data_IF_659596173660
#
_entry.id   IF_659596173660
#
_cell.length_a   1.000
_cell.length_b   1.000
_cell.length_c   1.000
_cell.angle_alpha   90.00
_cell.angle_beta   90.00
_cell.angle_gamma   90.00
#
_symmetry.space_group_name_H-M   'P 1'
#
loop_
_entity.id
_entity.type
_entity.pdbx_description
1 polymer ?
#
# COMPACT_ATOMS: atom_id res chain seq x y z
N UNK A 1 -1.72 -17.09 -13.10
CA UNK A 1 -0.68 -17.28 -13.44
C UNK A 1 -0.83 -17.82 -14.65
N UNK A 2 -1.88 -18.29 -15.78
CA UNK A 2 -1.56 -19.02 -16.86
C UNK A 2 -1.91 -18.13 -17.79
N UNK A 3 -2.67 -17.32 -17.45
CA UNK A 3 -3.30 -16.21 -18.49
C UNK A 3 -2.04 -15.17 -19.36
N UNK A 4 -1.38 -14.69 -18.14
CA UNK A 4 -0.26 -13.95 -18.57
C UNK A 4 0.81 -14.96 -19.25
N UNK A 5 1.21 -15.75 -19.39
CA UNK A 5 2.52 -16.88 -20.34
C UNK A 5 1.65 -17.34 -21.37
N UNK A 6 -0.05 -16.75 -21.55
CA UNK A 6 0.04 -17.35 -22.45
C UNK A 6 -0.89 -15.93 -23.68
N UNK A 7 -1.04 -14.94 -22.83
CA UNK A 7 -0.82 -13.65 -23.67
C UNK A 7 0.42 -12.84 -24.11
N UNK A 8 1.00 -13.47 -23.62
CA UNK A 8 3.13 -13.37 -24.15
C UNK A 8 3.10 -13.78 -25.45
N UNK A 9 2.68 -15.82 -25.25
CA UNK A 9 2.47 -16.20 -26.45
C UNK A 9 1.48 -15.43 -27.41
N UNK A 10 0.58 -15.29 -26.85
CA UNK A 10 -0.64 -14.75 -28.22
C UNK A 10 0.33 -13.58 -29.06
N UNK A 11 0.41 -12.35 -28.02
CA UNK A 11 1.82 -11.17 -28.70
C UNK A 11 2.58 -11.82 -29.54
N UNK A 12 3.40 -12.64 -29.45
CA UNK A 12 4.79 -12.52 -29.58
C UNK A 12 4.48 -13.79 -31.58
N UNK A 13 3.24 -14.80 -30.80
CA UNK A 13 3.08 -15.05 -32.38
C UNK A 13 2.61 -14.54 -33.51
N UNK A 14 1.77 -13.09 -32.76
CA UNK A 14 0.69 -12.38 -33.92
C UNK A 14 -0.42 -13.25 -33.50
N UNK A 15 -1.12 -14.15 -32.96
CA UNK A 15 -1.86 -14.95 -32.64
C UNK A 15 -3.17 -14.04 -32.53
N UNK A 16 -2.73 -12.62 -31.61
CA UNK A 16 -3.51 -11.70 -31.33
C UNK A 16 -4.42 -11.09 -32.82
N UNK A 17 -3.85 -11.32 -34.02
CA UNK A 17 -4.20 -10.62 -35.10
C UNK A 17 -5.14 -11.80 -35.97
N UNK A 18 -4.99 -12.90 -35.54
CA UNK A 18 -5.75 -13.86 -36.40
C UNK A 18 -7.23 -13.71 -36.06
N UNK A 19 -8.07 -14.89 -36.66
CA UNK A 19 -9.67 -14.80 -36.27
C UNK A 19 -9.48 -15.19 -35.32
N UNK A 20 -10.68 -14.35 -33.99
CA UNK A 20 -11.09 -14.62 -33.07
C UNK A 20 -11.52 -16.43 -32.55
N UNK A 21 -11.54 -17.03 -33.86
CA UNK A 21 -11.90 -18.56 -33.60
C UNK A 21 -10.69 -18.88 -33.58
N UNK A 22 -9.56 -18.56 -34.10
CA UNK A 22 -8.46 -19.39 -34.11
C UNK A 22 -7.57 -18.94 -32.90
N UNK A 23 -7.87 -17.86 -32.56
CA UNK A 23 -7.59 -17.37 -30.98
C UNK A 23 -7.93 -17.94 -29.64
N UNK A 24 -9.03 -18.62 -30.02
CA UNK A 24 -10.06 -19.28 -28.86
C UNK A 24 -9.46 -20.84 -28.93
N UNK A 25 -9.62 -21.74 -30.03
CA UNK A 25 -8.84 -22.90 -30.06
C UNK A 25 -7.65 -22.96 -30.68
N UNK A 26 -6.10 -22.16 -29.94
CA UNK A 26 -5.34 -22.19 -29.70
C UNK A 26 -5.06 -21.52 -28.09
N UNK A 27 -6.27 -21.43 -27.66
CA UNK A 27 -6.40 -21.04 -26.17
C UNK A 27 -6.40 -22.15 -25.39
N UNK A 28 -7.50 -23.36 -26.29
CA UNK A 28 -7.74 -24.80 -25.87
C UNK A 28 -7.37 -25.26 -26.20
N UNK A 29 -5.90 -25.72 -26.85
CA UNK A 29 -5.01 -26.04 -27.48
C UNK A 29 -3.82 -26.13 -26.13
N UNK A 30 -3.68 -24.50 -25.69
CA UNK A 30 -2.33 -24.30 -24.69
C UNK A 30 -2.99 -25.04 -23.83
N UNK A 31 -4.10 -24.52 -23.11
CA UNK A 31 -4.84 -25.54 -21.89
C UNK A 31 -5.19 -26.87 -21.50
N UNK A 32 -5.44 -27.63 -23.15
CA UNK A 32 -4.81 -29.26 -23.40
C UNK A 32 -6.41 -29.88 -23.10
N UNK A 33 -6.57 -30.77 -22.93
CA UNK A 33 -7.55 -31.82 -23.08
C UNK A 33 -8.35 -31.82 -21.97
N UNK A 34 -7.89 -31.16 -21.22
CA UNK A 34 -8.93 -30.99 -19.59
C UNK A 34 -10.18 -30.48 -19.60
N UNK A 35 -9.59 -29.13 -20.57
CA UNK A 35 -10.92 -27.95 -20.82
C UNK A 35 -11.80 -28.08 -21.71
N UNK A 36 -12.13 -28.92 -22.22
CA UNK A 36 -13.14 -29.73 -22.76
C UNK A 36 -14.44 -30.31 -21.67
N UNK A 37 -13.92 -30.70 -20.88
CA UNK A 37 -14.63 -31.51 -20.05
C UNK A 37 -15.08 -29.82 -18.66
N UNK A 38 -14.28 -28.71 -18.76
CA UNK A 38 -14.46 -27.76 -18.20
C UNK A 38 -15.51 -27.28 -18.60
N UNK A 39 -15.62 -26.69 -20.37
CA UNK A 39 -16.55 -26.16 -20.76
C UNK A 39 -17.92 -26.81 -20.95
N UNK A 40 -17.82 -28.51 -21.15
CA UNK A 40 -18.76 -29.51 -20.85
C UNK A 40 -19.72 -28.59 -19.61
N UNK A 41 -18.79 -28.52 -18.59
CA UNK A 41 -19.44 -28.07 -16.99
C UNK A 41 -19.75 -26.84 -16.79
N UNK A 42 -19.59 -25.99 -17.66
CA UNK A 42 -19.62 -24.45 -17.55
C UNK A 42 -21.07 -24.58 -18.73
N UNK A 43 -21.93 -25.66 -19.82
CA UNK A 43 -22.62 -24.79 -20.43
C UNK A 43 -22.36 -24.00 -21.51
N UNK A 44 -21.30 -24.07 -21.72
CA UNK A 44 -20.51 -23.04 -22.54
C UNK A 44 -21.18 -23.29 -24.50
N UNK A 45 -21.63 -22.07 -24.64
CA UNK A 45 -22.68 -22.85 -26.22
C UNK A 45 -21.30 -21.98 -27.10
N UNK A 46 -21.82 -23.03 -28.37
CA UNK A 46 -20.41 -22.44 -29.63
C UNK A 46 -20.67 -21.13 -30.41
N UNK A 47 -21.31 -20.41 -30.00
CA UNK A 47 -21.56 -18.91 -29.97
C UNK A 47 -20.79 -18.55 -29.53
N UNK A 48 -20.06 -18.86 -28.37
CA UNK A 48 -19.15 -17.82 -27.50
C UNK A 48 -17.58 -18.14 -27.76
N UNK A 49 -17.42 -19.31 -28.68
CA UNK A 49 -16.50 -19.71 -28.95
C UNK A 49 -15.59 -18.59 -30.14
N UNK A 50 -16.92 -17.78 -30.60
CA UNK A 50 -16.26 -16.95 -31.83
C UNK A 50 -15.46 -15.69 -30.95
N UNK A 51 -15.53 -15.44 -29.73
CA UNK A 51 -14.69 -14.49 -29.27
C UNK A 51 -13.97 -14.70 -27.61
N UNK A 52 -12.30 -14.66 -28.48
CA UNK A 52 -11.64 -14.59 -27.88
C UNK A 52 -11.86 -14.26 -25.97
N UNK A 53 -12.42 -12.97 -26.17
CA UNK A 53 -13.18 -12.11 -25.04
C UNK A 53 -13.40 -12.81 -23.79
N UNK A 54 -14.51 -13.24 -24.88
CA UNK A 54 -16.09 -13.94 -23.44
C UNK A 54 -15.31 -15.22 -23.01
N UNK A 55 -14.09 -16.32 -24.01
CA UNK A 55 -13.55 -17.25 -23.62
C UNK A 55 -12.42 -17.00 -22.43
N UNK A 56 -12.04 -15.79 -22.43
CA UNK A 56 -10.86 -15.48 -21.86
C UNK A 56 -11.53 -15.59 -20.31
N UNK A 57 -11.92 -14.28 -20.10
CA UNK A 57 -13.49 -14.15 -19.16
C UNK A 57 -13.76 -15.36 -18.73
N UNK A 58 -14.22 -15.96 -19.02
CA UNK A 58 -15.17 -17.12 -18.61
C UNK A 58 -13.63 -18.65 -17.99
N UNK A 59 -12.57 -18.73 -18.72
CA UNK A 59 -11.77 -19.25 -17.90
C UNK A 59 -10.78 -18.36 -16.72
N UNK A 60 -10.89 -17.29 -17.05
CA UNK A 60 -10.31 -16.13 -15.77
C UNK A 60 -11.44 -16.67 -14.75
N UNK A 61 -12.96 -16.33 -15.15
CA UNK A 61 -13.80 -16.27 -13.88
C UNK A 61 -13.80 -17.91 -13.09
N UNK A 62 -13.28 -19.06 -13.59
CA UNK A 62 -13.31 -20.62 -13.20
C UNK A 62 -12.30 -20.34 -12.57
N UNK A 63 -10.86 -20.12 -13.07
CA UNK A 63 -9.60 -20.53 -12.89
C UNK A 63 -8.90 -19.42 -11.95
N UNK A 64 -9.09 -18.59 -12.02
CA UNK A 64 -8.95 -17.37 -10.74
C UNK A 64 -9.85 -17.66 -9.57
N UNK A 65 -9.43 -18.14 -8.70
CA UNK A 65 -10.20 -18.72 -7.29
C UNK A 65 -10.86 -17.35 -7.12
N UNK A 66 -11.90 -17.27 -7.36
CA UNK A 66 -12.97 -16.59 -6.02
C UNK A 66 -12.09 -16.55 -5.05
N UNK A 67 -11.63 -15.35 -4.45
CA UNK A 67 -11.11 -15.25 -3.39
C UNK A 67 -12.18 -15.18 -3.09
N UNK A 68 -12.64 -15.99 -1.63
CA UNK A 68 -13.74 -16.35 -0.93
C UNK A 68 -13.92 -15.36 0.11
N UNK A 69 -14.44 -13.99 0.11
CA UNK A 69 -13.84 -12.99 0.58
C UNK A 69 -14.83 -13.17 1.64
N UNK A 70 -15.52 -14.35 2.52
CA UNK A 70 -15.70 -14.07 3.50
C UNK A 70 -15.11 -15.33 4.11
N UNK A 71 -14.16 -15.71 4.03
CA UNK A 71 -13.20 -16.80 3.95
C UNK A 71 -11.61 -16.11 4.60
N UNK A 72 -11.50 -15.37 3.56
CA UNK A 72 -10.20 -14.38 4.41
C UNK A 72 -10.50 -13.16 5.24
N UNK A 73 -12.14 -13.07 5.61
CA UNK A 73 -12.47 -11.79 6.22
C UNK A 73 -12.02 -13.02 7.75
N UNK A 74 -12.89 -13.93 7.53
CA UNK A 74 -12.76 -14.62 8.84
C UNK A 74 -10.93 -15.07 9.04
N UNK A 75 -10.07 -15.56 8.00
CA UNK A 75 -8.94 -15.27 8.67
C UNK A 75 -8.19 -14.34 9.64
N UNK A 76 -8.77 -13.16 8.76
CA UNK A 76 -8.19 -11.51 9.11
C UNK A 76 -9.01 -11.43 10.62
N UNK A 77 -10.06 -11.57 11.06
CA UNK A 77 -10.91 -11.36 11.99
C UNK A 77 -10.40 -12.27 13.20
N UNK A 78 -9.99 -13.43 12.68
CA UNK A 78 -9.61 -14.23 13.75
C UNK A 78 -8.37 -14.73 14.42
N UNK A 79 -7.57 -13.27 13.33
CA UNK A 79 -5.76 -13.19 14.11
C UNK A 79 -5.75 -12.37 14.96
N UNK A 80 -4.82 -13.08 16.01
CA UNK A 80 -4.51 -12.64 17.25
C UNK A 80 -2.79 -12.75 16.87
N UNK A 81 -2.32 -12.30 17.72
CA UNK A 81 -0.69 -12.52 18.18
C UNK A 81 -0.27 -13.67 18.49
N UNK A 82 0.40 -14.60 18.03
CA UNK A 82 0.31 -16.13 18.60
C UNK A 82 1.82 -15.89 19.46
N UNK A 83 1.95 -17.25 20.22
CA UNK A 83 3.26 -17.00 21.43
C UNK A 83 4.05 -17.67 20.70
N UNK A 84 5.41 -16.32 21.33
CA UNK A 84 6.44 -16.87 20.55
C UNK A 84 6.40 -15.50 19.60
N UNK A 85 5.28 -14.87 18.92
CA UNK A 85 5.27 -14.39 18.01
C UNK A 85 5.57 -12.86 17.78
N UNK A 86 6.52 -12.27 17.45
CA UNK A 86 7.03 -10.90 17.58
C UNK A 86 5.80 -9.52 16.94
N UNK A 87 5.85 -8.70 17.57
CA UNK A 87 4.85 -7.14 17.52
C UNK A 87 4.64 -7.30 15.98
N UNK A 88 5.83 -7.52 15.44
CA UNK A 88 6.58 -7.08 13.97
C UNK A 88 5.83 -7.78 13.01
N UNK A 89 5.80 -9.06 13.68
CA UNK A 89 5.49 -10.42 12.07
C UNK A 89 3.68 -10.36 12.41
N UNK A 90 2.95 -10.22 13.82
CA UNK A 90 1.97 -9.95 13.56
C UNK A 90 1.20 -8.81 13.28
N UNK A 91 1.74 -8.00 12.97
CA UNK A 91 2.00 -6.32 12.41
C UNK A 91 1.60 -6.87 10.60
N UNK A 92 2.95 -7.16 9.99
CA UNK A 92 3.11 -8.14 8.88
C UNK A 92 1.93 -8.72 8.58
N UNK A 93 1.63 -9.82 9.37
CA UNK A 93 1.27 -10.79 9.08
C UNK A 93 -0.86 -10.27 8.70
N UNK A 94 -1.19 -9.09 9.42
CA UNK A 94 -2.14 -8.56 9.02
C UNK A 94 -2.63 -7.71 8.39
N UNK A 95 -1.67 -7.05 8.13
CA UNK A 95 -1.26 -6.12 6.51
C UNK A 95 -1.60 -6.93 5.43
N UNK A 96 -1.12 -8.01 5.54
CA UNK A 96 -1.21 -9.07 4.60
C UNK A 96 -2.39 -9.55 4.20
N UNK A 97 -3.16 -10.25 5.63
CA UNK A 97 -4.42 -10.70 5.27
C UNK A 97 -5.27 -9.54 4.81
N UNK A 98 -5.33 -8.22 4.85
CA UNK A 98 -6.44 -7.14 4.62
C UNK A 98 -6.34 -6.97 3.19
N UNK A 99 -5.12 -7.18 2.64
CA UNK A 99 -5.33 -7.17 1.39
C UNK A 99 -6.00 -8.24 0.29
N UNK A 100 -6.44 -9.34 0.69
CA UNK A 100 -6.92 -9.97 0.08
C UNK A 100 -9.21 -9.75 0.41
N UNK A 101 -8.84 -9.24 1.95
CA UNK A 101 -10.16 -9.28 2.43
C UNK A 101 -11.50 -8.44 1.74
N UNK A 102 -10.74 -7.21 0.56
CA UNK A 102 -11.67 -6.37 0.33
C UNK A 102 -12.41 -5.29 1.01
N UNK A 103 -11.55 -4.83 1.87
CA UNK A 103 -12.19 -3.67 2.48
C UNK A 103 -12.14 -2.51 2.12
N UNK A 104 -12.05 -2.45 1.03
CA UNK A 104 -11.64 -0.83 0.43
C UNK A 104 -11.56 0.15 1.41
N UNK A 105 -12.52 1.37 1.48
CA UNK A 105 -11.90 2.47 2.38
C UNK A 105 -11.78 2.57 4.06
N UNK A 106 -12.52 0.83 4.38
CA UNK A 106 -12.52 0.99 5.50
C UNK A 106 -10.96 0.34 6.16
N UNK A 107 -10.12 -0.44 5.29
CA UNK A 107 -9.04 -1.16 4.69
C UNK A 107 -8.39 -0.94 6.32
N UNK A 108 -7.95 0.41 6.77
CA UNK A 108 -7.23 1.36 7.65
C UNK A 108 -7.60 0.88 8.88
N UNK A 109 -9.29 1.24 9.35
CA UNK A 109 -10.36 1.12 10.05
C UNK A 109 -9.73 -0.29 10.65
N UNK A 110 -10.41 -1.05 9.82
CA UNK A 110 -10.29 -2.37 10.47
C UNK A 110 -8.65 -3.33 10.67
N UNK A 111 -7.99 -2.59 10.08
CA UNK A 111 -6.71 -3.11 10.49
C UNK A 111 -6.21 -2.51 12.14
N UNK A 112 -6.54 -1.24 12.05
CA UNK A 112 -6.50 -0.48 13.62
C UNK A 112 -7.35 -1.52 14.52
N UNK A 113 -8.61 -1.62 14.41
CA UNK A 113 -9.41 -2.61 14.82
C UNK A 113 -8.75 -4.21 15.35
N UNK A 114 -8.29 -4.40 14.28
CA UNK A 114 -7.66 -6.06 14.63
C UNK A 114 -6.46 -5.86 15.17
N UNK A 115 -5.63 -5.31 15.26
CA UNK A 115 -4.41 -5.03 15.68
C UNK A 115 -4.53 -4.74 17.17
N UNK A 116 -5.64 -3.40 17.56
CA UNK A 116 -5.97 -3.48 19.19
C UNK A 116 -6.30 -4.67 19.78
N UNK A 117 -7.28 -5.46 19.34
CA UNK A 117 -7.78 -6.43 20.03
C UNK A 117 -7.13 -7.76 19.54
N UNK A 118 -6.34 -7.83 18.99
CA UNK A 118 -5.16 -8.80 18.51
C UNK A 118 -3.90 -8.70 19.33
N UNK A 119 -3.59 -8.07 19.97
CA UNK A 119 -2.21 -8.08 20.71
C UNK A 119 -2.46 -8.89 22.15
N UNK A 120 -0.98 -9.46 22.74
CA UNK A 120 -1.54 -10.13 23.89
C UNK A 120 -1.33 -8.95 25.42
N UNK A 121 -0.98 -7.89 25.03
CA UNK A 121 -0.86 -7.43 25.86
C UNK A 121 -2.69 -6.47 26.37
N UNK A 122 -2.95 -6.86 27.21
CA UNK A 122 -4.19 -6.33 27.50
C UNK A 122 -4.79 -5.06 28.49
N UNK A 123 -3.54 -4.57 29.08
CA UNK A 123 -3.21 -3.39 29.27
C UNK A 123 -3.13 -2.61 27.79
N UNK A 124 -2.05 -2.53 27.56
CA UNK A 124 -2.00 -1.70 26.21
C UNK A 124 -3.55 -1.56 25.60
N UNK A 125 -4.00 -2.73 25.02
CA UNK A 125 -5.02 -2.87 24.35
C UNK A 125 -6.04 -2.28 25.11
N UNK A 126 -6.61 -2.49 26.28
CA UNK A 126 -7.52 -1.64 27.00
C UNK A 126 -7.27 -0.04 26.69
N UNK A 127 -6.25 0.38 26.95
CA UNK A 127 -5.67 2.16 26.69
C UNK A 127 -6.01 2.49 25.39
N UNK A 128 -5.75 1.57 24.71
CA UNK A 128 -5.70 1.79 23.21
C UNK A 128 -7.63 2.12 22.24
N UNK A 129 -8.18 1.32 23.04
CA UNK A 129 -9.55 0.95 22.82
C UNK A 129 -10.46 2.33 23.22
N UNK A 130 -9.62 3.15 24.61
CA UNK A 130 -10.44 4.34 24.84
C UNK A 130 -9.70 5.47 24.42
N UNK A 131 -8.74 5.40 23.29
CA UNK A 131 -8.32 6.44 22.37
C UNK A 131 -9.65 6.33 21.45
N UNK A 132 -9.74 7.63 20.85
CA UNK A 132 -10.68 8.36 20.18
C UNK A 132 -9.75 8.03 18.72
N UNK A 133 -10.96 7.51 17.85
CA UNK A 133 -10.98 7.17 16.60
C UNK A 133 -10.26 8.14 15.61
N UNK A 134 -10.59 9.77 15.96
CA UNK A 134 -9.69 10.43 14.58
C UNK A 134 -8.54 11.10 15.51
N UNK A 135 -8.47 10.79 16.67
CA UNK A 135 -6.54 11.18 17.30
C UNK A 135 -5.40 10.10 16.31
N UNK A 136 -5.48 9.23 16.81
CA UNK A 136 -4.75 8.30 16.37
C UNK A 136 -5.01 7.25 15.03
N UNK A 137 -3.60 7.58 13.95
CA UNK A 137 -4.03 6.89 12.85
C UNK A 137 -3.45 5.29 12.81
N UNK A 138 -3.43 4.59 11.63
CA UNK A 138 -2.57 3.17 11.71
C UNK A 138 -0.68 3.12 12.48
N UNK A 139 -0.11 4.11 11.92
CA UNK A 139 0.82 4.22 12.38
C UNK A 139 1.32 4.55 13.90
N UNK A 140 -0.23 4.98 14.58
CA UNK A 140 0.82 5.38 15.86
C UNK A 140 0.27 4.29 16.64
N UNK A 141 -0.44 3.56 16.43
CA UNK A 141 -1.00 2.31 16.87
C UNK A 141 0.12 1.19 16.39
N UNK A 142 1.00 0.63 15.46
CA UNK A 142 1.68 0.02 15.02
C UNK A 142 2.81 0.43 16.08
N UNK A 143 2.88 2.06 16.22
CA UNK A 143 4.30 2.11 17.14
C UNK A 143 4.30 1.40 18.55
N UNK A 144 3.07 2.01 18.96
CA UNK A 144 2.72 1.68 20.34
C UNK A 144 2.75 0.22 20.66
N UNK A 145 2.29 -0.47 19.21
CA UNK A 145 1.82 -2.30 19.93
C UNK A 145 3.00 -2.52 19.35
N UNK A 146 4.24 -2.17 18.98
CA UNK A 146 6.03 -2.20 19.30
C UNK A 146 6.83 -1.84 20.19
N UNK A 147 5.63 -1.43 20.95
CA UNK A 147 6.73 -1.16 22.27
C UNK A 147 7.55 0.46 22.24
N UNK A 148 6.90 1.36 21.51
CA UNK A 148 7.52 2.56 20.51
C UNK A 148 6.40 3.59 21.37
N UNK A 149 6.58 3.31 23.19
CA UNK A 149 5.96 4.70 23.61
C UNK A 149 6.24 5.92 23.95
N UNK A 150 7.98 6.40 23.42
CA UNK A 150 8.21 7.58 23.54
C UNK A 150 7.47 8.80 22.44
N UNK A 151 7.60 9.37 22.57
CA UNK A 151 7.19 10.95 22.68
C UNK A 151 7.86 10.47 20.88
N UNK A 152 6.43 10.76 20.19
CA UNK A 152 7.53 10.60 18.42
C UNK A 152 8.44 12.12 18.46
N UNK A 153 9.54 11.54 17.75
CA UNK A 153 10.83 13.01 17.30
C UNK A 153 10.13 13.79 16.51
N UNK A 154 9.93 15.39 17.04
CA UNK A 154 9.62 16.25 15.98
C UNK A 154 10.69 17.12 16.03
N UNK A 155 10.34 17.96 15.13
CA UNK A 155 10.94 19.18 14.13
C UNK A 155 9.93 20.19 13.91
N UNK A 156 10.42 21.74 14.19
CA UNK A 156 9.83 22.67 14.20
C UNK A 156 10.55 23.32 12.99
N UNK A 157 10.06 23.51 11.46
CA UNK A 157 10.27 24.27 10.14
C UNK A 157 9.62 25.55 10.26
N UNK A 158 10.26 26.29 9.63
CA UNK A 158 9.67 27.65 9.50
C UNK A 158 9.74 27.73 8.24
N UNK A 159 8.28 27.58 7.52
CA UNK A 159 7.84 27.87 5.96
C UNK A 159 7.38 28.86 5.94
N UNK A 160 7.64 29.50 5.41
CA UNK A 160 7.00 31.12 4.86
C UNK A 160 6.54 31.62 6.02
N UNK A 161 7.84 32.11 7.05
CA UNK A 161 7.17 32.48 8.32
C UNK A 161 6.49 31.86 9.07
N UNK A 162 6.06 30.72 8.94
CA UNK A 162 5.09 30.05 9.91
C UNK A 162 6.00 29.21 10.19
N UNK A 163 5.90 28.82 12.04
CA UNK A 163 6.50 28.10 12.53
C UNK A 163 5.56 26.22 12.17
N UNK A 164 6.02 25.23 11.79
CA UNK A 164 5.01 24.21 11.54
C UNK A 164 5.95 23.25 12.21
N UNK A 165 4.84 22.46 12.83
CA UNK A 165 5.36 21.39 13.50
C UNK A 165 5.16 19.97 12.49
N UNK A 166 6.60 19.50 12.34
CA UNK A 166 6.53 17.72 11.66
C UNK A 166 6.65 16.78 12.59
N UNK A 167 6.23 15.66 12.51
CA UNK A 167 7.03 14.50 12.93
C UNK A 167 8.63 13.93 11.82
N UNK A 168 9.73 13.22 12.79
CA UNK A 168 10.04 12.96 11.87
C UNK A 168 10.28 11.38 11.43
N UNK A 169 9.84 11.45 10.41
CA UNK A 169 9.54 9.51 9.54
C UNK A 169 10.33 9.11 8.84
N UNK A 170 11.42 8.38 9.25
CA UNK A 170 12.13 7.79 8.44
C UNK A 170 11.88 6.52 7.50
N UNK A 171 10.66 6.09 7.92
CA UNK A 171 9.95 5.16 7.70
C UNK A 171 9.47 5.60 6.23
N UNK A 172 9.31 7.07 5.90
CA UNK A 172 8.42 7.69 4.91
C UNK A 172 8.98 8.20 3.97
N UNK A 173 9.00 7.58 2.77
CA UNK A 173 9.86 8.20 0.94
C UNK A 173 9.97 9.72 1.18
N UNK A 174 8.38 10.33 1.37
CA UNK A 174 8.28 11.75 0.85
C UNK A 174 7.84 12.11 2.00
N UNK A 175 8.56 13.81 2.14
CA UNK A 175 7.85 14.67 3.15
C UNK A 175 6.29 14.97 2.92
N UNK A 176 5.52 15.28 3.95
CA UNK A 176 4.21 15.38 3.88
C UNK A 176 4.02 16.79 4.08
N UNK A 177 2.74 17.43 3.99
CA UNK A 177 2.58 18.51 4.79
C UNK A 177 0.80 18.07 4.41
N UNK A 178 -0.08 18.60 5.32
CA UNK A 178 -1.41 18.09 6.02
C UNK A 178 -2.33 19.30 4.86
N UNK A 179 -3.08 19.17 4.70
CA UNK A 179 -3.94 19.87 3.11
C UNK A 179 -4.73 20.78 4.59
N UNK A 180 -4.91 20.61 6.02
CA UNK A 180 -5.94 21.12 6.90
C UNK A 180 -4.34 22.34 7.46
N UNK A 181 -3.18 22.09 7.83
CA UNK A 181 -1.96 22.98 8.06
C UNK A 181 -2.14 23.82 6.56
N UNK A 182 -1.81 23.26 5.32
CA UNK A 182 -1.10 24.44 4.06
C UNK A 182 -2.51 25.65 4.21
N UNK A 183 -4.03 24.97 4.33
CA UNK A 183 -4.82 25.93 4.27
C UNK A 183 -5.19 26.94 4.94
N UNK A 184 -4.46 26.42 6.68
CA UNK A 184 -4.52 27.37 7.70
C UNK A 184 -3.17 28.62 7.67
N UNK A 185 -2.14 28.43 6.50
CA UNK A 185 -0.91 29.44 6.99
C UNK A 185 -1.55 30.92 5.85
N UNK A 186 -0.96 31.59 6.61
CA UNK A 186 -1.21 33.04 6.00
C UNK A 186 -1.04 33.43 4.36
N UNK A 187 0.33 32.86 4.25
CA UNK A 187 1.36 32.80 3.16
C UNK A 187 1.76 31.38 2.83
N UNK A 188 0.68 30.85 2.23
CA UNK A 188 1.13 29.25 1.80
C UNK A 188 1.63 29.33 -0.08
N UNK A 189 2.35 28.61 0.07
CA UNK A 189 3.31 28.37 -0.79
C UNK A 189 2.71 27.97 -2.34
N UNK A 190 2.71 28.07 -3.42
CA UNK A 190 1.87 27.70 -4.89
C UNK A 190 1.84 26.21 -4.51
N UNK A 191 0.94 25.52 -4.80
CA UNK A 191 0.64 24.40 -5.07
C UNK A 191 1.00 23.86 -6.56
N UNK A 192 1.80 22.77 -7.29
CA UNK A 192 1.87 22.25 -8.37
C UNK A 192 1.10 20.85 -8.82
N UNK A 193 0.68 20.66 -9.58
CA UNK A 193 0.38 19.39 -10.05
C UNK A 193 1.45 18.79 -9.88
N UNK A 194 1.29 16.71 -9.55
CA UNK A 194 2.12 16.11 -9.36
C UNK A 194 1.32 14.90 -10.24
N UNK A 195 1.75 14.14 -10.93
CA UNK A 195 1.63 12.77 -11.54
C UNK A 195 1.84 11.33 -10.30
N UNK A 196 2.81 11.66 -9.26
CA UNK A 196 3.23 10.76 -8.32
C UNK A 196 2.00 10.38 -7.52
N UNK A 197 2.12 9.00 -7.66
CA UNK A 197 1.19 8.34 -6.51
C UNK A 197 1.56 7.92 -5.03
N UNK A 198 1.27 8.40 -4.42
CA UNK A 198 1.64 8.21 -3.25
C UNK A 198 0.74 7.21 -2.20
N UNK A 199 1.65 6.02 -1.48
CA UNK A 199 1.02 4.92 -1.21
C UNK A 199 1.03 4.90 0.68
N UNK A 200 0.44 4.73 1.70
CA UNK A 200 0.92 4.35 3.27
C UNK A 200 1.47 3.57 3.27
N UNK A 201 1.23 2.93 4.30
CA UNK A 201 1.79 1.21 4.72
C UNK A 201 0.97 0.49 4.54
N UNK A 202 -0.43 0.67 4.20
CA UNK A 202 -1.15 -0.08 3.30
C UNK A 202 -1.31 -0.43 2.04
N UNK A 203 -0.55 0.07 1.48
CA UNK A 203 -0.56 0.36 -0.32
C UNK A 203 -1.47 0.82 -1.08
N UNK A 204 -2.95 1.27 -0.01
CA UNK A 204 -3.86 2.45 -0.58
C UNK A 204 -3.55 3.12 -1.25
N UNK A 205 -3.34 4.52 -2.40
CA UNK A 205 -3.14 5.36 -2.39
C UNK A 205 -3.56 6.11 -2.11
N UNK A 206 -3.05 7.05 -1.96
CA UNK A 206 -3.81 8.80 -1.08
C UNK A 206 -3.90 9.38 -2.05
N UNK A 207 -4.86 10.47 -1.42
CA UNK A 207 -5.62 11.23 -2.25
C UNK A 207 -4.08 12.64 -2.17
N UNK A 208 -3.55 13.26 -3.47
CA UNK A 208 -2.29 13.99 -3.40
C UNK A 208 -2.95 15.42 -4.67
N UNK A 209 -3.60 16.80 -3.57
CA UNK A 209 -3.60 17.97 -4.00
C UNK A 209 -2.89 18.59 -4.39
N UNK A 210 -1.43 18.14 -4.29
CA UNK A 210 -0.13 18.78 -5.38
C UNK A 210 1.16 18.45 -4.62
N UNK A 211 2.11 18.78 -5.03
CA UNK A 211 3.23 19.36 -4.47
C UNK A 211 3.58 20.62 -4.42
N UNK A 212 4.30 21.24 -3.44
CA UNK A 212 5.24 22.28 -3.51
C UNK A 212 6.43 22.33 -2.59
N UNK A 213 6.90 23.29 -3.51
CA UNK A 213 8.52 23.25 -3.11
C UNK A 213 8.81 24.77 -2.58
N UNK A 214 9.49 24.65 -1.57
CA UNK A 214 9.62 26.00 -0.63
C UNK A 214 11.39 25.90 -0.03
N UNK A 215 11.35 27.51 0.54
CA UNK A 215 12.42 27.23 0.92
C UNK A 215 12.06 27.32 2.84
N UNK A 216 13.19 26.14 3.40
CA UNK A 216 12.22 26.11 5.24
C UNK A 216 13.83 26.54 5.66
N UNK A 217 13.58 27.39 6.80
CA UNK A 217 14.49 27.34 7.89
C UNK A 217 14.47 26.48 8.87
N UNK A 218 15.89 25.81 9.31
CA UNK A 218 15.82 25.27 10.73
C UNK A 218 17.22 25.35 11.04
N UNK A 219 17.25 25.55 12.54
CA UNK A 219 18.43 25.94 13.18
C UNK A 219 19.55 26.92 12.23
N UNK A 220 18.78 28.05 12.01
CA UNK A 220 19.34 29.19 11.14
C UNK A 220 20.13 28.89 9.49
N UNK A 221 19.90 27.53 9.41
CA UNK A 221 20.09 27.01 7.74
C UNK A 221 18.77 27.24 6.61
N UNK A 222 18.83 27.30 5.85
CA UNK A 222 18.19 27.37 4.56
C UNK A 222 18.12 25.98 3.93
N UNK A 223 17.14 25.42 3.78
CA UNK A 223 16.91 24.44 2.87
C UNK A 223 16.19 24.49 1.89
N UNK A 224 16.25 23.88 0.88
CA UNK A 224 15.21 24.27 -0.06
C UNK A 224 14.44 22.81 -0.34
N UNK A 225 13.08 22.11 0.27
CA UNK A 225 12.82 21.15 0.57
C UNK A 225 11.10 21.01 -0.23
N UNK A 226 10.90 19.97 -0.80
CA UNK A 226 9.74 19.58 -1.24
C UNK A 226 8.69 18.81 -0.20
N UNK A 227 7.43 19.18 -0.02
CA UNK A 227 6.13 18.47 0.60
C UNK A 227 4.96 18.27 -0.35
N UNK A 228 4.62 17.00 0.01
CA UNK A 228 2.97 16.86 -0.90
C UNK A 228 2.15 17.11 -0.12
N UNK A 229 1.27 18.03 -0.53
CA UNK A 229 -0.21 17.90 0.26
C UNK A 229 -1.12 17.54 -0.10
N UNK A 230 -1.32 16.83 1.01
CA UNK A 230 -2.38 15.26 1.07
C UNK A 230 -3.00 16.09 2.56
N UNK A 231 -4.72 14.93 2.43
CA UNK A 231 -5.58 15.34 3.48
C UNK A 231 -5.53 14.45 4.10
N UNK A 232 -4.25 14.34 5.00
CA UNK A 232 -3.67 13.79 6.34
C UNK A 232 -3.14 14.68 7.56
N UNK A 233 -3.80 13.84 8.99
CA UNK A 233 -4.01 14.47 10.20
C UNK A 233 -2.48 14.94 10.64
N UNK A 234 -1.37 14.64 10.28
CA UNK A 234 0.02 15.31 10.83
C UNK A 234 0.93 15.68 9.24
N UNK A 235 2.20 16.43 9.80
CA UNK A 235 3.01 17.04 8.76
C UNK A 235 4.23 15.50 9.12
N UNK A 236 4.39 15.31 7.58
CA UNK A 236 5.97 14.16 7.72
C UNK A 236 7.44 14.60 7.51
N UNK A 237 8.44 14.48 7.85
CA UNK A 237 9.50 14.97 7.52
C UNK A 237 10.14 13.96 7.39
N UNK A 238 10.00 12.95 5.64
CA UNK A 238 10.40 11.93 5.41
C UNK A 238 11.59 11.93 5.10
N UNK A 239 12.29 10.98 4.46
CA UNK A 239 13.74 10.46 4.19
C UNK A 239 14.36 11.81 3.28
N UNK A 240 14.12 12.76 2.10
CA UNK A 240 14.73 13.69 1.93
C UNK A 240 14.84 15.06 2.71
N UNK A 241 14.16 15.25 3.22
CA UNK A 241 14.12 16.37 4.37
C UNK A 241 15.01 15.44 5.72
N UNK A 242 15.01 14.95 5.75
CA UNK A 242 15.75 14.52 6.77
C UNK A 242 16.93 14.27 7.14
N UNK A 243 17.28 13.70 5.33
CA UNK A 243 18.81 13.58 4.73
C UNK A 243 19.44 14.94 4.56
N UNK A 244 18.41 15.80 3.89
CA UNK A 244 18.67 17.23 3.73
C UNK A 244 19.26 18.42 4.51
N UNK A 245 18.54 17.85 6.22
CA UNK A 245 18.54 18.50 7.12
C UNK A 245 20.42 17.71 7.97
N UNK A 246 20.68 16.41 7.43
CA UNK A 246 22.43 15.74 8.14
C UNK A 246 21.00 15.34 9.77
N UNK A 247 19.87 15.09 9.46
CA UNK A 247 19.26 14.61 11.09
C UNK A 247 19.88 12.99 11.45
N UNK A 248 20.07 12.27 10.33
CA UNK A 248 19.98 10.59 10.14
C UNK A 248 21.09 10.77 8.46
N UNK A 249 21.79 9.60 8.79
CA UNK A 249 22.71 9.33 7.73
C UNK A 249 22.70 7.88 7.71
N UNK A 250 22.99 7.51 6.64
CA UNK A 250 23.00 5.63 6.71
C UNK A 250 24.28 5.58 7.07
N UNK A 251 25.20 4.80 7.52
CA UNK A 251 26.87 4.66 7.57
C UNK A 251 27.18 3.76 6.61
N UNK A 252 26.54 2.81 6.54
CA UNK A 252 26.78 1.31 6.09
C UNK A 252 25.59 0.95 5.32
N UNK A 253 25.87 0.83 3.60
CA UNK A 253 24.81 1.16 2.71
C UNK A 253 25.43 -0.71 2.39
N UNK A 254 25.63 -1.52 2.52
CA UNK A 254 25.49 -2.85 2.44
C UNK A 254 25.55 -2.94 1.19
N UNK A 255 26.39 -3.24 0.18
CA UNK A 255 26.33 -3.60 -1.19
C UNK A 255 26.03 -5.12 -1.36
N UNK A 256 25.37 -6.00 -1.76
CA UNK A 256 25.54 -7.26 -1.80
C UNK A 256 26.21 -7.24 -3.42
N UNK A 257 26.75 -8.20 -2.62
CA UNK A 257 28.44 -8.93 -3.31
C UNK A 257 27.83 -9.93 -4.26
N UNK A 258 27.52 -9.75 -5.42
CA UNK A 258 27.32 -10.42 -6.31
C UNK A 258 28.05 -11.97 -6.37
N UNK A 259 27.23 -13.09 -5.70
CA UNK A 259 28.28 -14.04 -5.64
C UNK A 259 28.39 -14.76 -6.79
N UNK A 260 29.06 -14.81 -8.24
CA UNK A 260 29.20 -15.49 -9.51
C UNK A 260 29.91 -16.66 -8.53
N UNK A 261 28.96 -17.65 -8.59
CA UNK A 261 29.41 -19.06 -8.73
C UNK A 261 30.00 -19.65 -10.01
N UNK A 262 31.32 -19.87 -9.37
CA UNK A 262 31.97 -21.20 -10.59
C UNK A 262 31.38 -22.29 -10.69
#
# INVERSE_FOLDING_TARGET
MWITTYERYRNVTRLDKQPQKSQVDSMLLHMGAQVNKLLDTLNAVDDDWNSYTKMKSLFENHYIKKVNIIYERSKFNTRAQKEGETAQEFIAAIIQLSKTCNYGIMTEKLLRNRLVVGIPDYSLSEKLQRENEQVNGIGEIINKVQGGGSKPWTMKLNLNEEKILFKIDTGADESILSLNCYRKMKNPPKIKKTSLKLCGPTGIPLSVEGVVKTCVNWKNEQHKLKFYVIDNKENLSGRPAICAMKLIQCIEQIERCDITDR
#
